data_IF_161874470918
#
_entry.id   IF_161874470918
#
_cell.length_a   1.000
_cell.length_b   1.000
_cell.length_c   1.000
_cell.angle_alpha   90.00
_cell.angle_beta   90.00
_cell.angle_gamma   90.00
#
_symmetry.space_group_name_H-M   'P 1'
#
loop_
_entity.id
_entity.type
_entity.pdbx_description
1 polymer ?
#
# COMPACT_ATOMS: atom_id res chain seq x y z
N UNK A 1 -17.60 -22.90 8.46
CA UNK A 1 -16.27 -21.96 8.85
C UNK A 1 -15.46 -22.21 7.54
N UNK A 2 -15.30 -20.92 7.46
CA UNK A 2 -13.79 -20.80 6.85
C UNK A 2 -14.26 -19.50 6.47
N UNK A 3 -12.49 -18.40 6.79
CA UNK A 3 -12.31 -17.74 6.61
C UNK A 3 -12.21 -16.36 5.77
N UNK A 4 -13.14 -15.34 6.66
CA UNK A 4 -12.83 -14.25 6.73
C UNK A 4 -11.67 -13.49 6.41
N UNK A 5 -11.54 -13.27 5.13
CA UNK A 5 -10.03 -12.47 4.38
C UNK A 5 -10.64 -10.77 4.97
N UNK A 6 -9.86 -10.49 6.32
CA UNK A 6 -9.79 -9.11 6.71
C UNK A 6 -8.99 -8.63 5.84
N UNK A 7 -8.96 -6.94 5.33
CA UNK A 7 -8.48 -5.66 4.72
C UNK A 7 -8.12 -4.72 5.64
N UNK A 8 -7.47 -4.29 5.58
CA UNK A 8 -6.14 -3.81 6.61
C UNK A 8 -5.97 -2.24 6.66
N UNK A 9 -6.42 -1.49 6.80
CA UNK A 9 -5.96 -0.03 7.09
C UNK A 9 -5.22 0.37 8.30
N UNK A 10 -3.88 0.32 8.66
CA UNK A 10 -3.71 1.38 9.87
C UNK A 10 -2.65 2.45 10.00
N UNK A 11 -3.50 2.65 10.86
CA UNK A 11 -2.61 4.05 11.66
C UNK A 11 -1.42 3.90 13.02
N UNK A 12 -0.28 4.32 12.16
CA UNK A 12 0.63 4.03 13.21
C UNK A 12 0.99 5.73 14.03
N UNK A 13 0.72 5.35 15.24
CA UNK A 13 1.00 6.93 16.62
C UNK A 13 2.67 6.27 16.88
N UNK A 14 3.61 7.18 17.11
CA UNK A 14 4.94 7.57 17.94
C UNK A 14 5.07 8.32 18.52
N UNK A 15 5.48 8.53 19.38
CA UNK A 15 5.54 9.38 20.56
C UNK A 15 7.03 9.52 20.80
N UNK A 16 7.15 11.10 20.85
CA UNK A 16 9.11 11.31 20.41
C UNK A 16 9.52 11.47 22.13
N UNK A 17 9.19 11.14 23.00
CA UNK A 17 10.19 11.26 24.57
C UNK A 17 10.60 9.80 24.50
N UNK A 18 12.36 9.65 24.39
CA UNK A 18 13.47 9.31 24.83
C UNK A 18 12.49 7.75 25.75
N UNK A 19 12.60 6.60 24.45
CA UNK A 19 12.39 5.30 24.02
C UNK A 19 13.62 4.56 25.26
N UNK A 20 13.01 4.95 26.75
CA UNK A 20 14.02 4.03 27.74
C UNK A 20 13.77 2.16 27.84
N UNK A 21 14.43 2.17 26.87
CA UNK A 21 14.97 0.66 27.07
C UNK A 21 15.02 -0.31 27.81
N UNK A 22 14.67 -0.02 29.09
CA UNK A 22 14.83 -1.14 30.45
C UNK A 22 13.49 -1.26 31.30
N UNK A 23 13.04 -2.61 31.27
CA UNK A 23 12.37 -3.11 32.26
C UNK A 23 11.55 -3.66 31.68
N UNK A 24 11.06 -5.28 32.34
CA UNK A 24 10.81 -5.97 31.85
C UNK A 24 8.90 -5.77 31.69
N UNK A 25 8.08 -6.02 30.51
CA UNK A 25 6.58 -5.81 30.53
C UNK A 25 6.12 -6.78 30.56
N UNK A 26 4.99 -7.18 31.30
CA UNK A 26 4.25 -8.66 31.27
C UNK A 26 2.97 -8.33 30.29
N UNK A 27 2.86 -9.58 29.87
CA UNK A 27 2.13 -9.43 28.35
C UNK A 27 0.33 -9.48 28.65
N UNK A 28 -0.23 -8.37 28.19
CA UNK A 28 -1.71 -7.41 27.59
C UNK A 28 -1.62 -6.63 27.04
N UNK A 29 -1.78 -6.01 26.03
CA UNK A 29 -2.65 -4.47 25.80
C UNK A 29 -2.56 -4.39 24.17
N UNK A 30 -3.86 -4.91 23.54
CA UNK A 30 -4.15 -4.96 22.32
C UNK A 30 -4.87 -3.89 21.91
N UNK A 31 -5.00 -2.74 21.93
CA UNK A 31 -5.99 -1.41 21.39
C UNK A 31 -6.89 -2.11 20.18
N UNK A 32 -7.98 -2.17 21.10
CA UNK A 32 -9.19 -2.96 19.63
C UNK A 32 -10.37 -0.99 19.79
N UNK A 33 -10.76 -0.51 18.37
CA UNK A 33 -11.39 0.02 18.60
C UNK A 33 -12.68 -0.53 17.69
N UNK A 34 -13.57 -0.78 19.18
CA UNK A 34 -14.87 -1.60 18.99
C UNK A 34 -16.02 -0.30 19.39
N UNK A 35 -17.28 -0.20 19.21
CA UNK A 35 -18.07 0.94 19.04
C UNK A 35 -18.55 0.92 20.75
N UNK A 36 -18.32 -0.33 21.39
CA UNK A 36 -18.55 -0.11 22.72
C UNK A 36 -17.80 0.70 24.16
N UNK A 37 -16.09 0.83 23.35
CA UNK A 37 -15.16 1.10 24.35
C UNK A 37 -14.62 2.18 23.87
N UNK A 38 -14.28 3.31 24.44
CA UNK A 38 -13.81 4.37 24.33
C UNK A 38 -12.95 4.01 24.05
N UNK A 39 -11.32 5.11 23.62
CA UNK A 39 -9.95 5.22 23.94
C UNK A 39 -9.20 4.96 25.37
N UNK A 40 -9.01 4.01 25.74
CA UNK A 40 -8.70 3.43 27.28
C UNK A 40 -7.12 3.37 26.58
N UNK A 41 -6.61 4.63 27.67
CA UNK A 41 -5.13 4.74 27.26
C UNK A 41 -3.82 4.32 26.69
N UNK A 42 -3.17 5.07 26.01
CA UNK A 42 -1.73 5.06 25.25
C UNK A 42 -0.60 5.30 26.51
N UNK A 43 -0.62 5.26 27.73
CA UNK A 43 -0.23 5.86 28.98
C UNK A 43 0.89 3.98 28.59
N UNK A 44 1.53 3.86 28.16
CA UNK A 44 3.02 2.93 28.85
C UNK A 44 3.94 2.49 27.62
N UNK A 45 3.76 2.29 26.39
CA UNK A 45 4.66 1.95 24.97
C UNK A 45 4.87 2.89 23.81
N UNK A 46 4.99 4.56 24.15
CA UNK A 46 5.80 5.46 22.96
C UNK A 46 5.08 4.55 21.22
N UNK A 47 4.36 3.42 21.56
CA UNK A 47 3.91 3.63 20.14
C UNK A 47 2.79 2.46 20.22
N UNK A 48 1.94 3.17 19.32
CA UNK A 48 0.60 2.39 19.37
C UNK A 48 -0.06 1.86 17.14
N UNK A 49 -0.49 0.80 17.41
CA UNK A 49 -0.65 0.96 15.84
C UNK A 49 -2.61 0.81 16.02
N UNK A 50 -2.97 1.74 15.63
CA UNK A 50 -4.61 1.70 15.05
C UNK A 50 -5.08 0.77 14.22
N UNK A 51 -6.15 -0.03 13.78
CA UNK A 51 -6.35 -0.70 12.37
C UNK A 51 -8.14 -0.51 12.59
N UNK A 52 -8.32 -0.24 11.42
CA UNK A 52 -9.72 -0.06 11.28
C UNK A 52 -10.23 -0.22 9.86
N UNK A 53 -11.16 -2.10 10.17
CA UNK A 53 -11.24 -2.74 9.00
C UNK A 53 -12.27 -1.94 7.92
N UNK A 54 -11.76 -2.00 6.89
CA UNK A 54 -12.52 -1.67 5.25
C UNK A 54 -13.61 -2.89 4.67
N UNK A 55 -14.78 -3.09 4.90
CA UNK A 55 -15.36 -3.91 4.70
C UNK A 55 -16.18 -3.89 2.99
N UNK A 56 -15.89 -4.45 1.97
CA UNK A 56 -17.03 -4.14 0.45
C UNK A 56 -17.64 -5.52 0.80
N UNK A 57 -17.57 -6.52 1.64
CA UNK A 57 -18.64 -7.70 1.30
C UNK A 57 -19.25 -7.57 3.21
N UNK A 58 -19.57 -6.83 3.84
CA UNK A 58 -19.73 -6.65 5.39
C UNK A 58 -21.41 -7.34 4.81
N UNK A 59 -22.43 -8.01 5.48
CA UNK A 59 -23.82 -8.06 5.83
C UNK A 59 -24.02 -6.54 5.69
N UNK A 60 -25.14 -5.62 5.26
CA UNK A 60 -25.77 -4.73 5.82
C UNK A 60 -25.24 -4.60 7.30
N UNK A 61 -24.59 -3.61 7.96
CA UNK A 61 -24.87 -2.81 9.10
C UNK A 61 -25.81 -3.21 9.87
N UNK A 62 -25.67 -4.14 11.03
CA UNK A 62 -26.76 -4.17 11.98
C UNK A 62 -27.30 -2.75 12.50
N UNK A 63 -28.22 -2.82 12.63
CA UNK A 63 -29.03 -1.59 13.01
C UNK A 63 -28.62 -0.29 13.91
N UNK A 64 -27.09 -1.12 14.39
CA UNK A 64 -26.23 -0.10 15.28
C UNK A 64 -25.36 1.35 15.10
N UNK A 65 -24.81 0.49 13.72
CA UNK A 65 -24.53 2.12 12.77
C UNK A 65 -25.12 3.46 12.63
N UNK A 66 -25.36 4.17 13.45
CA UNK A 66 -25.81 5.32 13.24
C UNK A 66 -25.16 6.44 13.04
N UNK A 67 -24.00 6.36 13.44
CA UNK A 67 -22.86 7.39 13.45
C UNK A 67 -22.36 7.99 12.53
N UNK A 68 -22.37 7.20 11.29
CA UNK A 68 -21.89 7.82 9.98
C UNK A 68 -23.01 7.95 9.03
N UNK A 69 -24.08 9.42 9.34
CA UNK A 69 -25.05 9.81 8.22
C UNK A 69 -25.38 8.77 7.41
N UNK A 70 -26.90 9.41 6.41
CA UNK A 70 -27.60 8.44 5.91
C UNK A 70 -27.15 7.45 5.47
N UNK A 71 -27.78 6.42 4.86
CA UNK A 71 -27.03 5.47 3.71
C UNK A 71 -26.84 6.41 2.76
N UNK A 72 -25.51 6.27 1.79
CA UNK A 72 -25.21 6.88 0.59
C UNK A 72 -26.01 6.23 -0.47
N UNK A 73 -26.70 6.79 -1.25
CA UNK A 73 -27.14 6.81 -2.67
C UNK A 73 -26.46 6.59 -4.15
N UNK A 74 -27.07 6.29 -5.06
CA UNK A 74 -26.40 5.86 -5.68
C UNK A 74 -25.87 7.46 -6.81
N UNK A 75 -26.82 8.78 -5.95
CA UNK A 75 -26.52 9.81 -6.67
C UNK A 75 -25.09 10.49 -6.26
N UNK A 76 -24.54 9.81 -4.78
CA UNK A 76 -23.29 10.37 -4.32
C UNK A 76 -22.38 9.13 -4.68
N UNK A 77 -22.62 8.67 -5.53
CA UNK A 77 -21.12 7.91 -6.06
C UNK A 77 -20.60 8.42 -7.05
N UNK A 78 -19.29 8.17 -7.56
CA UNK A 78 -18.67 8.55 -8.80
C UNK A 78 -19.66 7.68 -9.92
N UNK A 79 -19.59 8.10 -11.31
CA UNK A 79 -20.12 7.54 -12.69
C UNK A 79 -19.52 6.27 -12.82
N UNK A 80 -20.24 5.10 -13.33
CA UNK A 80 -19.81 3.64 -13.39
C UNK A 80 -18.46 3.86 -14.25
N UNK A 81 -17.21 2.79 -13.61
CA UNK A 81 -16.00 3.00 -13.97
C UNK A 81 -16.34 2.65 -16.04
N UNK A 82 -15.44 3.18 -16.87
CA UNK A 82 -15.02 3.25 -18.09
C UNK A 82 -15.27 1.71 -18.91
N UNK A 83 -14.38 0.56 -18.20
CA UNK A 83 -14.36 -0.87 -18.30
C UNK A 83 -14.70 -1.68 -17.70
N UNK A 84 -15.74 -2.54 -17.52
CA UNK A 84 -16.28 -3.21 -16.64
C UNK A 84 -16.18 -4.81 -17.25
N UNK A 85 -15.16 -5.02 -18.28
CA UNK A 85 -14.84 -6.29 -18.75
C UNK A 85 -13.72 -6.76 -18.27
N UNK A 86 -13.33 -8.04 -17.95
CA UNK A 86 -12.07 -8.63 -17.61
C UNK A 86 -11.08 -9.06 -19.32
N UNK A 87 -11.66 -8.70 -20.00
CA UNK A 87 -11.48 -9.03 -21.33
C UNK A 87 -9.72 -8.45 -21.83
N UNK A 88 -9.30 -9.12 -22.51
CA UNK A 88 -7.53 -9.13 -22.39
C UNK A 88 -6.96 -8.93 -21.02
N UNK A 89 -7.32 -9.29 -20.31
CA UNK A 89 -6.60 -9.14 -18.48
C UNK A 89 -6.34 -10.18 -18.42
N UNK A 90 -4.11 -10.39 -18.01
CA UNK A 90 -3.94 -11.83 -18.02
C UNK A 90 -4.09 -12.66 -17.40
N UNK A 91 -3.79 -13.76 -17.70
CA UNK A 91 -4.25 -15.24 -17.46
C UNK A 91 -4.16 -15.39 -15.92
N UNK A 92 -2.48 -14.67 -15.38
CA UNK A 92 -2.55 -15.30 -14.06
C UNK A 92 -3.57 -14.31 -13.35
N UNK A 93 -3.75 -12.93 -13.71
CA UNK A 93 -4.29 -12.60 -13.03
C UNK A 93 -6.23 -13.25 -12.82
N UNK A 94 -6.61 -13.38 -14.00
CA UNK A 94 -7.76 -14.23 -13.96
C UNK A 94 -8.07 -15.94 -13.15
N UNK A 95 -6.88 -16.13 -13.37
CA UNK A 95 -6.45 -18.09 -12.44
C UNK A 95 -6.58 -17.46 -11.06
N UNK A 96 -5.21 -16.73 -10.66
CA UNK A 96 -5.46 -16.88 -9.32
C UNK A 96 -6.63 -16.01 -8.65
N UNK A 97 -7.50 -14.90 -9.37
CA UNK A 97 -8.86 -14.67 -8.58
C UNK A 97 -10.11 -15.35 -8.81
N UNK A 98 -9.94 -16.77 -9.68
CA UNK A 98 -10.84 -17.31 -9.83
C UNK A 98 -11.92 -17.05 -10.33
N UNK A 99 -12.12 -16.17 -11.55
CA UNK A 99 -12.95 -14.96 -12.26
C UNK A 99 -13.47 -15.98 -13.40
N UNK A 100 -14.54 -16.27 -13.39
CA UNK A 100 -15.64 -16.26 -14.52
C UNK A 100 -15.64 -14.53 -14.99
N UNK A 101 -15.60 -14.63 -16.13
CA UNK A 101 -16.42 -13.48 -16.54
C UNK A 101 -18.01 -13.38 -16.70
N UNK A 102 -18.42 -13.10 -15.42
CA UNK A 102 -19.65 -13.25 -14.86
C UNK A 102 -19.90 -11.44 -15.08
N UNK A 103 -20.60 -10.97 -16.26
CA UNK A 103 -21.16 -9.51 -16.15
C UNK A 103 -21.79 -8.89 -15.16
N UNK A 104 -21.40 -8.41 -14.12
CA UNK A 104 -22.44 -7.76 -13.11
C UNK A 104 -23.12 -6.56 -13.26
N UNK A 105 -24.35 -6.83 -12.85
CA UNK A 105 -25.37 -5.63 -12.82
C UNK A 105 -24.98 -4.75 -12.12
N UNK A 106 -25.14 -3.21 -13.05
CA UNK A 106 -24.75 -2.11 -12.67
C UNK A 106 -25.25 -1.62 -11.13
N UNK A 107 -26.70 -2.15 -10.66
CA UNK A 107 -27.30 -2.17 -9.27
C UNK A 107 -26.14 -3.50 -8.49
N UNK A 108 -26.04 -4.42 -8.59
CA UNK A 108 -24.85 -4.75 -8.02
C UNK A 108 -23.72 -3.99 -7.77
N UNK A 109 -23.09 -3.48 -8.68
CA UNK A 109 -21.72 -2.68 -8.88
C UNK A 109 -21.90 -1.59 -7.82
N UNK A 110 -22.95 -0.62 -7.90
CA UNK A 110 -23.02 0.66 -7.23
C UNK A 110 -23.59 -0.35 -5.35
N UNK A 111 -23.85 -1.50 -5.42
CA UNK A 111 -24.45 -2.13 -4.07
C UNK A 111 -22.94 -2.09 -3.19
N UNK A 112 -21.90 -2.52 -3.75
CA UNK A 112 -20.62 -2.69 -3.12
C UNK A 112 -19.80 -1.52 -3.78
N UNK A 113 -20.23 -0.43 -4.16
CA UNK A 113 -18.63 0.81 -4.10
C UNK A 113 -20.31 1.25 -3.03
N UNK A 114 -21.26 1.63 -2.93
CA UNK A 114 -21.95 2.50 -1.75
C UNK A 114 -21.44 1.52 -0.37
N UNK A 115 -21.11 0.76 0.22
CA UNK A 115 -20.87 0.08 1.00
C UNK A 115 -19.12 0.56 1.13
N UNK A 116 -18.28 0.05 -0.04
CA UNK A 116 -16.85 0.72 0.32
C UNK A 116 -16.90 2.48 0.74
N UNK A 117 -17.97 3.40 0.05
CA UNK A 117 -17.75 4.25 0.41
C UNK A 117 -18.24 4.70 1.46
N UNK A 118 -19.21 4.16 1.99
CA UNK A 118 -19.62 4.02 3.85
C UNK A 118 -18.52 3.80 4.78
N UNK A 119 -18.08 2.63 4.60
CA UNK A 119 -16.86 2.31 5.46
C UNK A 119 -15.64 3.33 5.32
N UNK A 120 -15.27 3.87 4.17
CA UNK A 120 -14.30 4.96 4.58
C UNK A 120 -15.04 6.06 5.22
N UNK A 121 -15.87 6.62 5.00
CA UNK A 121 -16.50 7.56 6.05
C UNK A 121 -16.51 7.35 7.41
N UNK A 122 -16.92 6.05 7.39
CA UNK A 122 -16.77 5.38 8.84
C UNK A 122 -15.29 5.49 9.37
N UNK A 123 -14.28 5.05 8.27
CA UNK A 123 -13.10 4.96 9.09
C UNK A 123 -12.56 6.64 9.56
N UNK A 124 -13.16 7.49 8.86
CA UNK A 124 -12.95 8.81 8.56
C UNK A 124 -13.25 9.44 9.94
N UNK A 125 -14.34 9.33 10.04
CA UNK A 125 -14.81 9.82 11.70
C UNK A 125 -14.03 9.44 13.02
N UNK A 126 -13.71 7.90 12.44
CA UNK A 126 -12.60 7.42 13.70
C UNK A 126 -11.32 7.83 13.72
N UNK A 127 -10.86 8.16 12.61
CA UNK A 127 -9.34 8.82 12.70
C UNK A 127 -9.32 10.17 13.23
N UNK A 128 -11.31 10.91 12.64
CA UNK A 128 -10.71 12.15 13.42
C UNK A 128 -11.22 12.15 14.96
N UNK A 129 -11.63 11.16 15.84
CA UNK A 129 -11.85 10.84 16.92
C UNK A 129 -10.47 10.58 17.75
N UNK A 130 -9.79 9.94 17.21
CA UNK A 130 -7.97 9.78 17.48
C UNK A 130 -7.17 10.91 17.60
N UNK A 131 -7.57 11.69 16.19
CA UNK A 131 -6.98 13.07 16.26
C UNK A 131 -7.33 13.93 17.35
N UNK A 132 -9.01 14.25 18.06
CA UNK A 132 -9.09 14.62 19.03
C UNK A 132 -8.97 14.58 20.11
N UNK A 133 -8.50 13.06 20.38
CA UNK A 133 -7.94 12.44 21.40
C UNK A 133 -6.58 13.22 21.99
N UNK A 134 -5.77 13.01 20.45
CA UNK A 134 -4.40 13.45 21.17
C UNK A 134 -4.56 14.86 21.27
N UNK A 135 -5.09 15.76 20.43
CA UNK A 135 -5.53 17.17 20.68
C UNK A 135 -5.52 17.59 22.45
N UNK A 136 -6.71 16.72 22.93
CA UNK A 136 -7.25 17.00 24.38
C UNK A 136 -6.43 16.22 25.16
N UNK A 137 -5.51 15.85 25.16
CA UNK A 137 -4.11 15.25 25.54
C UNK A 137 -3.16 15.90 25.78
N UNK A 138 -3.23 17.48 24.86
CA UNK A 138 -1.89 17.90 24.34
C UNK A 138 -0.48 16.90 23.89
N UNK A 139 -0.65 15.47 22.83
CA UNK A 139 0.08 14.62 23.09
C UNK A 139 0.32 15.11 21.21
N UNK A 140 -0.11 16.02 20.35
CA UNK A 140 -0.56 16.29 18.78
C UNK A 140 0.71 16.67 18.41
N UNK A 141 1.77 17.57 19.20
CA UNK A 141 3.06 17.99 18.75
C UNK A 141 4.15 16.81 18.87
N UNK A 142 4.03 16.06 19.99
CA UNK A 142 4.92 14.79 20.27
C UNK A 142 4.75 13.47 19.57
N UNK A 143 3.52 13.78 18.71
CA UNK A 143 3.04 12.37 17.98
C UNK A 143 3.43 12.24 16.47
N UNK A 144 4.06 11.76 16.11
CA UNK A 144 3.92 10.87 14.70
C UNK A 144 2.72 10.16 14.41
N UNK A 145 1.75 11.06 13.57
CA UNK A 145 0.43 10.23 12.66
C UNK A 145 0.83 9.66 11.82
N UNK A 146 1.10 8.50 11.52
CA UNK A 146 1.07 7.53 9.86
C UNK A 146 -0.27 6.95 9.50
N UNK A 147 -0.69 7.68 8.20
CA UNK A 147 -2.40 7.05 7.98
C UNK A 147 -1.95 6.50 6.52
N UNK A 148 -2.19 4.72 6.00
CA UNK A 148 -1.73 4.01 5.39
C UNK A 148 -2.75 2.89 5.27
N UNK A 149 -2.54 2.08 3.86
CA UNK A 149 -3.07 0.88 3.39
C UNK A 149 -2.21 0.04 3.40
N UNK A 150 -2.90 -1.81 3.47
CA UNK A 150 -2.12 -2.39 2.95
C UNK A 150 -2.31 -2.42 1.56
N UNK A 151 -3.30 -2.17 0.89
CA UNK A 151 -3.29 -2.13 -0.42
C UNK A 151 -4.65 -1.30 -0.89
N UNK A 152 -4.92 -1.08 -2.21
CA UNK A 152 -5.99 -0.56 -3.15
C UNK A 152 -7.13 -1.85 -2.64
N UNK A 153 -8.21 -1.53 -3.74
CA UNK A 153 -8.93 -2.37 -4.08
C UNK A 153 -9.42 -1.74 -5.77
N UNK A 154 -9.62 -2.38 -6.84
CA UNK A 154 -10.62 -2.41 -8.34
C UNK A 154 -11.83 -2.36 -7.82
N UNK A 155 -12.62 -1.10 -7.93
CA UNK A 155 -14.07 -1.05 -7.64
C UNK A 155 -14.33 -1.01 -9.47
N UNK A 156 -14.37 -2.06 -10.12
CA UNK A 156 -14.98 -2.46 -11.43
C UNK A 156 -13.99 -1.80 -12.63
N UNK A 157 -13.24 -0.91 -12.45
CA UNK A 157 -12.49 -0.06 -13.17
C UNK A 157 -11.88 -0.66 -14.38
N UNK A 158 -11.21 -2.03 -13.93
CA UNK A 158 -11.06 -2.85 -15.06
C UNK A 158 -11.42 -4.29 -15.02
N UNK A 159 -13.31 -3.91 -14.37
CA UNK A 159 -13.77 -4.96 -14.24
C UNK A 159 -13.69 -5.95 -13.26
N UNK A 160 -12.38 -5.75 -12.36
CA UNK A 160 -12.29 -6.55 -10.81
C UNK A 160 -13.01 -6.20 -9.83
N UNK A 161 -13.35 -6.81 -9.20
CA UNK A 161 -13.31 -6.57 -7.82
C UNK A 161 -13.26 -6.95 -6.27
N UNK A 162 -11.32 -6.59 -6.71
CA UNK A 162 -9.94 -7.15 -6.32
C UNK A 162 -9.30 -6.62 -6.28
N UNK A 163 -8.02 -7.02 -5.68
CA UNK A 163 -6.78 -6.32 -5.43
C UNK A 163 -5.47 -7.07 -5.70
N UNK A 164 -5.65 -8.36 -6.78
CA UNK A 164 -4.53 -8.96 -7.10
C UNK A 164 -3.98 -8.59 -8.61
N UNK A 165 -4.03 -7.37 -8.80
CA UNK A 165 -3.44 -6.90 -9.75
C UNK A 165 -2.51 -5.16 -9.63
N UNK A 166 -1.69 -4.85 -10.61
CA UNK A 166 -1.41 -3.64 -10.15
C UNK A 166 -1.51 -2.68 -10.81
N UNK A 167 -3.08 -2.39 -11.20
CA UNK A 167 -3.53 -1.28 -11.62
C UNK A 167 -3.17 0.05 -10.06
N UNK A 168 -3.25 1.08 -10.40
CA UNK A 168 -3.17 1.81 -9.50
C UNK A 168 -4.20 1.68 -8.54
N UNK A 169 -5.22 1.56 -8.89
CA UNK A 169 -6.42 1.17 -7.61
C UNK A 169 -6.35 0.18 -6.55
N UNK A 170 -5.56 -0.58 -6.77
CA UNK A 170 -4.99 -1.78 -6.47
C UNK A 170 -3.51 -1.71 -5.54
N UNK A 171 -2.65 -1.00 -5.77
CA UNK A 171 -1.29 -0.95 -5.56
C UNK A 171 -0.76 0.46 -4.98
N UNK A 172 -1.68 1.24 -5.60
CA UNK A 172 -1.45 2.55 -4.92
C UNK A 172 -2.12 2.77 -3.86
N UNK A 173 -1.54 3.52 -2.47
CA UNK A 173 -2.08 3.43 -1.44
C UNK A 173 -2.05 4.82 -0.94
N UNK A 174 -3.12 5.22 -0.21
CA UNK A 174 -2.40 6.42 0.95
C UNK A 174 -1.24 6.35 1.60
N UNK A 175 -0.36 7.65 1.88
CA UNK A 175 0.46 7.69 2.66
C UNK A 175 0.58 8.83 3.00
N UNK A 176 -0.04 9.15 4.29
CA UNK A 176 0.14 10.75 5.00
C UNK A 176 1.22 10.75 6.16
N UNK A 177 1.68 11.90 6.06
CA UNK A 177 2.04 11.95 7.61
C UNK A 177 2.10 12.90 8.08
N UNK A 178 1.46 12.67 9.81
CA UNK A 178 1.43 14.94 10.09
C UNK A 178 2.15 14.24 11.64
N UNK A 179 2.90 15.25 11.90
CA UNK A 179 3.79 16.00 13.20
C UNK A 179 4.06 16.84 12.98
N UNK A 180 3.03 17.78 13.77
CA UNK A 180 3.06 19.16 14.06
C UNK A 180 3.75 19.93 14.47
N UNK A 181 5.17 21.15 14.60
CA UNK A 181 6.09 21.86 14.76
C UNK A 181 7.19 20.88 14.18
N UNK A 182 7.22 19.99 13.61
CA UNK A 182 8.27 19.12 12.90
C UNK A 182 8.12 18.73 11.39
N UNK A 183 6.77 18.57 10.85
CA UNK A 183 6.83 18.53 9.07
C UNK A 183 5.65 19.39 9.13
N UNK A 184 5.87 20.13 7.92
CA UNK A 184 5.78 20.98 7.09
C UNK A 184 4.06 20.69 6.92
N UNK A 185 2.84 21.60 6.76
CA UNK A 185 1.58 21.34 6.67
C UNK A 185 1.55 21.07 4.90
N UNK A 186 0.64 19.93 4.29
CA UNK A 186 0.60 20.92 2.65
C UNK A 186 1.16 19.85 1.85
N UNK A 187 2.69 19.41 2.20
CA UNK A 187 3.66 18.97 1.17
C UNK A 187 3.40 17.63 0.72
N UNK A 188 3.47 17.69 -0.58
CA UNK A 188 3.37 16.10 -1.42
C UNK A 188 5.08 15.84 -1.85
N UNK A 189 4.80 14.47 -1.44
CA UNK A 189 6.31 13.98 -2.30
C UNK A 189 5.77 13.05 -3.35
N UNK A 190 6.80 12.58 -4.37
CA UNK A 190 6.34 12.10 -5.41
C UNK A 190 6.42 10.01 -4.56
N UNK A 191 7.09 9.81 -4.18
CA UNK A 191 6.55 8.31 -4.01
C UNK A 191 7.27 7.38 -2.50
N UNK A 192 6.35 6.83 -2.22
CA UNK A 192 6.94 5.65 -0.84
C UNK A 192 6.41 4.44 -1.66
N UNK A 193 6.85 3.70 -0.74
CA UNK A 193 6.78 1.67 -0.73
C UNK A 193 5.93 1.39 1.06
N UNK A 194 5.26 0.21 0.83
CA UNK A 194 5.07 -0.17 2.40
C UNK A 194 6.50 -0.17 2.87
N UNK A 195 7.30 -0.76 2.47
CA UNK A 195 8.73 -1.54 3.50
C UNK A 195 9.33 -0.43 3.82
N UNK A 196 9.00 0.94 3.26
CA UNK A 196 9.79 1.94 3.72
C UNK A 196 9.06 2.85 5.12
N UNK A 197 8.04 2.02 5.28
CA UNK A 197 7.46 2.46 6.69
C UNK A 197 8.26 2.27 8.22
N UNK A 198 8.90 1.47 7.68
CA UNK A 198 9.40 0.79 9.49
C UNK A 198 10.63 2.01 9.23
N UNK A 199 11.31 2.01 7.93
CA UNK A 199 12.83 3.14 8.61
C UNK A 199 11.84 4.34 8.49
N UNK A 200 11.03 4.65 8.33
CA UNK A 200 10.50 6.23 8.66
C UNK A 200 10.00 6.21 9.82
N UNK A 201 9.70 5.17 10.78
CA UNK A 201 9.52 5.48 11.95
C UNK A 201 10.50 5.53 13.05
N UNK A 202 11.17 4.65 12.82
CA UNK A 202 12.68 4.62 13.12
C UNK A 202 13.61 5.77 12.94
N UNK A 203 13.46 6.28 11.47
CA UNK A 203 13.66 7.97 11.48
C UNK A 203 12.87 9.13 12.31
N UNK A 204 12.10 8.92 12.50
CA UNK A 204 11.25 9.70 13.54
C UNK A 204 11.19 9.52 14.51
N UNK A 205 12.10 8.40 15.30
CA UNK A 205 12.33 8.19 16.83
C UNK A 205 13.83 8.48 16.77
N UNK A 206 14.88 8.86 15.78
CA UNK A 206 15.97 9.43 15.71
C UNK A 206 16.65 7.79 15.78
N UNK A 207 17.09 6.95 15.03
CA UNK A 207 17.02 5.52 14.76
C UNK A 207 17.07 5.15 13.36
N UNK A 208 18.45 4.40 13.28
CA UNK A 208 18.34 3.55 12.42
C UNK A 208 18.39 2.20 12.18
N UNK A 209 18.48 1.88 10.76
CA UNK A 209 18.66 0.05 10.54
C UNK A 209 19.38 -0.16 9.57
N UNK A 210 20.45 -0.79 9.49
CA UNK A 210 21.20 -1.51 8.25
C UNK A 210 20.84 -2.88 8.10
N UNK A 211 19.90 -3.35 8.39
CA UNK A 211 19.28 -4.78 8.37
C UNK A 211 17.63 -4.42 6.87
N UNK A 212 17.35 -3.48 6.38
CA UNK A 212 16.00 -3.15 6.09
C UNK A 212 16.56 -2.80 4.18
N UNK A 213 16.17 -3.12 3.27
CA UNK A 213 15.81 -2.84 2.15
C UNK A 213 14.64 -1.73 2.20
N UNK A 214 14.55 -0.84 2.62
CA UNK A 214 14.00 0.80 3.00
C UNK A 214 14.53 1.65 3.27
N UNK A 215 13.86 2.62 2.56
CA UNK A 215 14.59 4.17 2.95
C UNK A 215 13.42 4.85 3.72
N UNK A 216 14.38 5.58 4.68
CA UNK A 216 14.24 6.36 5.76
C UNK A 216 13.28 7.94 4.69
N UNK A 217 11.84 7.82 4.93
CA UNK A 217 11.14 8.71 4.81
C UNK A 217 11.11 10.24 5.60
N UNK A 218 11.42 9.94 6.26
CA UNK A 218 10.79 10.58 7.55
C UNK A 218 11.88 12.31 7.96
N UNK A 219 13.20 11.70 7.90
CA UNK A 219 14.47 12.49 8.36
C UNK A 219 14.67 13.19 7.15
N UNK A 220 15.00 13.07 5.51
CA UNK A 220 14.86 13.80 4.70
C UNK A 220 13.51 14.76 4.80
N UNK A 221 12.52 14.17 4.85
CA UNK A 221 11.42 15.47 5.05
C UNK A 221 11.49 16.34 6.31
N UNK A 222 11.66 16.29 7.36
CA UNK A 222 11.95 16.90 8.04
C UNK A 222 13.17 18.17 8.25
N UNK A 223 13.81 17.74 7.67
CA UNK A 223 14.62 18.95 7.27
C UNK A 223 14.45 19.23 5.92
N UNK A 224 13.13 19.19 5.00
CA UNK A 224 13.26 19.61 3.88
C UNK A 224 13.69 19.48 2.44
N UNK A 225 14.44 18.43 2.61
CA UNK A 225 15.47 17.91 1.96
C UNK A 225 14.51 16.87 0.82
N UNK A 226 14.73 16.76 -0.45
CA UNK A 226 14.53 15.51 -1.68
C UNK A 226 13.60 14.22 -0.80
N UNK A 227 12.54 13.30 -1.39
CA UNK A 227 12.96 12.35 -0.89
C UNK A 227 13.91 11.50 -1.37
N UNK A 228 14.29 10.55 -0.37
CA UNK A 228 15.13 9.23 -1.10
C UNK A 228 14.42 8.52 -2.43
N UNK A 229 12.98 8.01 -2.29
CA UNK A 229 12.75 7.32 -3.14
C UNK A 229 12.03 8.00 -4.63
N UNK A 230 12.41 7.22 -5.29
CA UNK A 230 12.18 7.78 -7.12
C UNK A 230 11.40 6.63 -7.64
N UNK A 231 10.81 5.57 -7.14
CA UNK A 231 9.95 4.67 -7.60
C UNK A 231 9.27 3.48 -6.60
N UNK A 232 8.23 3.02 -7.23
CA UNK A 232 7.73 2.27 -6.52
C UNK A 232 7.70 0.71 -7.59
N UNK A 233 7.93 -0.34 -6.61
CA UNK A 233 7.99 -1.42 -6.77
C UNK A 233 7.36 -2.52 -5.86
N UNK A 234 6.27 -3.88 -6.78
CA UNK A 234 6.06 -4.99 -6.22
C UNK A 234 6.19 -5.80 -6.25
N UNK A 235 5.44 -6.90 -5.28
CA UNK A 235 6.02 -8.46 -6.08
C UNK A 235 4.59 -8.84 -6.05
N UNK A 236 3.78 -10.36 -6.48
CA UNK A 236 2.34 -10.33 -6.48
C UNK A 236 2.90 -11.99 -7.03
N UNK A 237 3.19 -12.89 -5.94
CA UNK A 237 2.85 -14.32 -6.58
C UNK A 237 4.23 -14.25 -7.43
N UNK A 238 3.75 -14.90 -8.99
CA UNK A 238 4.59 -15.06 -9.70
C UNK A 238 4.73 -13.98 -10.93
N UNK A 239 4.41 -12.77 -9.94
CA UNK A 239 4.49 -11.48 -11.03
C UNK A 239 5.21 -10.48 -9.79
N UNK A 240 6.07 -9.17 -10.75
CA UNK A 240 6.24 -8.10 -10.42
C UNK A 240 6.15 -7.21 -10.92
N UNK A 241 6.29 -5.77 -10.18
CA UNK A 241 5.49 -4.55 -11.23
C UNK A 241 6.78 -3.14 -10.68
N UNK A 242 6.94 -2.54 -11.75
CA UNK A 242 8.08 -1.29 -11.70
C UNK A 242 7.23 -0.04 -11.93
N UNK A 243 7.18 0.76 -11.24
CA UNK A 243 6.50 2.33 -11.34
C UNK A 243 7.70 3.36 -11.47
N UNK A 244 7.89 4.36 -12.53
CA UNK A 244 8.22 5.59 -12.44
C UNK A 244 7.36 6.61 -12.45
N UNK A 245 8.07 7.71 -12.68
CA UNK A 245 7.11 8.94 -12.43
C UNK A 245 5.83 8.71 -14.09
N UNK A 246 6.95 8.57 -15.18
CA UNK A 246 5.87 8.46 -16.08
C UNK A 246 5.61 6.85 -16.63
N UNK A 247 6.09 5.63 -16.57
CA UNK A 247 5.69 4.12 -17.13
C UNK A 247 5.81 3.60 -15.88
N UNK A 248 4.84 2.56 -15.64
CA UNK A 248 4.54 1.63 -15.11
C UNK A 248 4.93 0.12 -16.36
N UNK A 249 5.95 -1.04 -15.69
CA UNK A 249 6.01 -1.73 -16.46
C UNK A 249 5.41 -3.00 -15.08
N UNK A 250 4.64 -4.15 -15.57
CA UNK A 250 4.32 -5.74 -14.84
C UNK A 250 4.88 -6.63 -15.53
N UNK A 251 5.44 -7.74 -14.99
CA UNK A 251 5.84 -8.85 -15.69
C UNK A 251 5.64 -9.81 -14.89
N UNK A 252 5.50 -10.63 -15.81
CA UNK A 252 4.73 -12.54 -15.21
C UNK A 252 5.45 -13.51 -16.06
N UNK A 253 6.46 -14.19 -14.62
CA UNK A 253 7.42 -14.69 -14.83
C UNK A 253 7.21 -16.30 -15.58
N UNK A 254 6.09 -16.80 -15.26
CA UNK A 254 5.52 -17.95 -16.09
C UNK A 254 4.86 -17.61 -17.19
N UNK A 255 4.27 -17.06 -17.74
CA UNK A 255 4.31 -16.47 -19.38
C UNK A 255 5.42 -15.81 -20.25
N UNK A 256 6.60 -14.87 -19.35
CA UNK A 256 7.31 -14.22 -19.98
C UNK A 256 6.26 -13.47 -20.51
N UNK A 257 5.93 -12.54 -20.50
CA UNK A 257 5.15 -11.57 -20.70
C UNK A 257 4.92 -10.56 -19.91
N UNK A 258 4.78 -9.22 -20.27
CA UNK A 258 4.45 -7.72 -19.55
C UNK A 258 3.49 -7.18 -20.08
N UNK A 259 3.07 -6.07 -19.31
CA UNK A 259 2.38 -4.50 -19.70
C UNK A 259 2.47 -4.05 -19.52
N UNK A 260 3.03 -2.54 -19.81
CA UNK A 260 3.44 -1.18 -20.37
C UNK A 260 2.76 -0.11 -20.12
N UNK A 261 2.41 0.39 -19.12
CA UNK A 261 1.79 1.69 -19.95
C UNK A 261 2.72 3.14 -19.55
N UNK A 262 1.96 3.86 -20.10
CA UNK A 262 2.36 5.59 -20.15
C UNK A 262 1.01 6.45 -18.94
N UNK A 263 1.73 6.34 -18.04
CA UNK A 263 0.49 7.14 -16.73
C UNK A 263 0.27 8.18 -17.02
N UNK A 264 1.73 9.00 -17.94
CA UNK A 264 1.60 10.67 -17.93
C UNK A 264 0.16 10.74 -19.07
N UNK A 265 -0.12 9.65 -20.53
CA UNK A 265 -0.78 9.76 -21.43
C UNK A 265 -2.24 8.91 -20.69
N UNK A 266 -2.05 8.09 -19.83
CA UNK A 266 -2.99 6.91 -20.07
C UNK A 266 -2.81 6.62 -18.22
N UNK A 267 -3.65 7.93 -17.83
CA UNK A 267 -3.37 7.68 -16.30
C UNK A 267 -4.43 6.49 -15.34
N UNK A 268 -4.97 5.90 -15.80
CA UNK A 268 -6.28 5.28 -16.04
C UNK A 268 -5.55 3.85 -16.48
N UNK A 269 -4.67 3.52 -17.07
CA UNK A 269 -4.01 2.32 -17.23
C UNK A 269 -4.62 1.22 -18.05
N UNK A 270 -5.44 1.91 -19.34
CA UNK A 270 -6.34 1.24 -20.26
C UNK A 270 -5.22 0.64 -21.74
N UNK A 271 -4.26 1.31 -21.81
CA UNK A 271 -3.75 1.41 -23.15
C UNK A 271 -2.39 -0.20 -22.54
N UNK A 272 -2.49 -0.95 -23.15
CA UNK A 272 -0.74 -1.81 -22.52
C UNK A 272 0.06 -1.54 -24.03
N UNK A 273 1.10 -0.66 -24.10
CA UNK A 273 2.20 -0.34 -24.81
C UNK A 273 2.47 -1.57 -25.24
N UNK A 274 2.93 -2.53 -24.15
CA UNK A 274 3.95 -3.74 -24.24
C UNK A 274 3.90 -4.66 -25.54
N UNK A 275 2.97 -4.43 -26.61
CA UNK A 275 3.11 -4.79 -28.17
C UNK A 275 3.77 -4.23 -28.95
N UNK A 276 4.15 -2.81 -28.68
CA UNK A 276 4.29 -1.18 -29.46
C UNK A 276 6.02 -1.08 -29.51
N UNK A 277 6.29 -1.49 -31.33
CA UNK A 277 7.45 -1.34 -31.73
C UNK A 277 8.37 0.30 -31.18
N UNK A 278 7.87 1.19 -31.41
CA UNK A 278 7.82 2.21 -30.71
C UNK A 278 8.49 2.37 -29.24
N UNK A 279 7.70 1.95 -28.21
CA UNK A 279 8.06 1.76 -26.94
C UNK A 279 8.97 0.40 -26.60
N UNK A 280 9.34 -0.45 -27.66
CA UNK A 280 10.05 -1.37 -27.28
C UNK A 280 11.36 -1.51 -26.62
N UNK A 281 12.27 0.11 -26.94
CA UNK A 281 13.21 0.57 -25.96
C UNK A 281 13.08 1.12 -24.66
N UNK A 282 12.07 1.45 -23.91
CA UNK A 282 11.25 1.81 -22.77
C UNK A 282 11.10 0.13 -21.89
N UNK A 283 10.24 -0.25 -22.96
CA UNK A 283 9.84 -1.79 -22.06
C UNK A 283 11.44 -2.59 -22.08
N UNK A 284 12.14 -2.62 -22.99
CA UNK A 284 13.28 -3.24 -21.94
C UNK A 284 13.80 -2.39 -21.22
N UNK A 285 14.05 -1.10 -20.85
CA UNK A 285 14.84 -0.87 -19.73
C UNK A 285 14.19 -0.95 -18.36
N UNK A 286 12.62 -0.48 -18.46
CA UNK A 286 12.44 -1.09 -17.40
C UNK A 286 12.29 -2.51 -16.76
N UNK A 287 12.36 -3.24 -17.99
CA UNK A 287 12.41 -4.85 -18.02
C UNK A 287 13.44 -5.33 -17.20
N UNK A 288 14.63 -4.80 -17.52
CA UNK A 288 16.05 -5.08 -16.99
C UNK A 288 15.87 -4.59 -15.40
N UNK A 289 15.88 -3.16 -15.51
CA UNK A 289 15.74 -2.81 -14.04
C UNK A 289 14.97 -3.37 -13.21
N UNK A 290 13.71 -3.57 -13.47
CA UNK A 290 12.93 -4.68 -12.68
C UNK A 290 13.52 -5.64 -12.32
N UNK A 291 14.12 -6.36 -13.27
CA UNK A 291 14.33 -8.20 -13.03
C UNK A 291 15.78 -8.07 -12.06
N UNK A 292 16.90 -7.05 -12.35
CA UNK A 292 17.86 -6.77 -11.58
C UNK A 292 17.90 -6.58 -10.39
N UNK A 293 16.76 -5.53 -9.94
CA UNK A 293 16.14 -5.47 -8.58
C UNK A 293 15.50 -7.13 -7.79
N UNK A 294 15.28 -7.43 -8.78
CA UNK A 294 14.87 -8.76 -8.37
C UNK A 294 15.65 -9.68 -7.80
N UNK A 295 16.41 -10.21 -8.63
CA UNK A 295 18.03 -11.07 -9.05
C UNK A 295 18.56 -10.49 -7.67
N UNK A 296 18.79 -9.14 -7.09
CA UNK A 296 19.66 -8.57 -6.01
C UNK A 296 18.75 -9.27 -4.92
N UNK A 297 16.89 -9.22 -4.46
CA UNK A 297 16.59 -9.34 -3.20
C UNK A 297 16.59 -10.82 -3.25
N UNK A 298 16.42 -11.89 -4.26
CA UNK A 298 15.96 -12.81 -4.24
C UNK A 298 17.03 -14.06 -4.17
N UNK A 299 17.19 -14.67 -2.96
CA UNK A 299 17.71 -15.47 -2.65
C UNK A 299 16.99 -17.03 -3.27
N UNK A 300 16.82 -17.00 -4.43
CA UNK A 300 16.92 -18.46 -5.52
C UNK A 300 16.61 -19.69 -4.83
N UNK A 301 17.94 -19.77 -4.33
CA UNK A 301 17.93 -21.11 -3.26
C UNK A 301 17.16 -21.64 -1.64
N UNK A 302 17.01 -20.10 -1.55
CA UNK A 302 15.97 -20.23 -0.22
C UNK A 302 14.69 -20.19 -0.85
N UNK A 303 14.21 -19.32 -1.52
CA UNK A 303 13.13 -19.43 -2.30
C UNK A 303 12.35 -20.96 -2.82
N UNK A 304 13.08 -21.37 -3.57
CA UNK A 304 12.51 -22.58 -4.12
C UNK A 304 12.46 -23.85 -2.69
N UNK A 305 13.31 -23.73 -1.72
CA UNK A 305 13.11 -24.86 -0.73
C UNK A 305 12.24 -24.19 0.19
N UNK A 306 11.74 -23.28 0.34
CA UNK A 306 10.64 -22.96 1.36
C UNK A 306 9.59 -22.31 0.83
N UNK A 307 8.84 -22.12 -0.08
CA UNK A 307 7.63 -21.27 -0.95
C UNK A 307 6.37 -22.78 -1.23
N UNK A 308 7.00 -23.95 -1.23
CA UNK A 308 6.09 -25.38 -1.04
C UNK A 308 5.42 -25.62 0.48
N UNK A 309 4.60 -24.73 0.52
CA UNK A 309 3.74 -25.43 1.48
C UNK A 309 2.79 -24.06 2.26
N UNK A 310 1.50 -24.42 2.94
CA UNK A 310 0.61 -23.99 3.46
C UNK A 310 0.48 -23.14 4.15
N UNK A 311 1.36 -22.83 4.72
CA UNK A 311 1.46 -22.43 6.10
C UNK A 311 1.96 -21.16 6.43
N UNK A 312 1.71 -19.90 7.32
CA UNK A 312 1.94 -18.47 7.09
C UNK A 312 3.54 -18.48 6.32
N UNK A 313 3.35 -17.54 5.53
CA UNK A 313 4.83 -17.15 4.94
C UNK A 313 5.38 -16.26 5.78
N UNK A 314 5.39 -15.45 6.35
CA UNK A 314 5.57 -14.65 7.30
C UNK A 314 6.62 -15.25 8.29
N UNK A 315 6.37 -16.08 8.88
CA UNK A 315 6.98 -16.85 10.03
C UNK A 315 8.06 -17.74 9.76
N UNK A 316 8.26 -17.92 8.30
CA UNK A 316 9.28 -19.01 7.55
C UNK A 316 10.35 -17.84 6.79
N UNK A 317 10.51 -16.32 6.81
CA UNK A 317 11.06 -15.56 5.72
C UNK A 317 11.41 -14.63 7.21
N UNK A 318 11.14 -14.44 8.22
CA UNK A 318 11.79 -13.47 9.37
C UNK A 318 12.94 -13.34 9.65
N UNK A 319 13.56 -14.95 9.85
CA UNK A 319 14.86 -15.15 9.72
C UNK A 319 15.99 -14.90 8.44
N UNK A 320 15.36 -14.51 7.57
CA UNK A 320 16.39 -14.22 6.25
C UNK A 320 16.17 -13.37 5.74
N UNK A 321 14.92 -12.24 6.65
CA UNK A 321 14.70 -10.96 6.51
C UNK A 321 15.70 -10.14 7.25
N UNK A 322 15.64 -10.45 8.71
CA UNK A 322 16.81 -10.13 9.74
C UNK A 322 18.30 -10.47 9.18
N UNK A 323 18.57 -11.29 8.01
CA UNK A 323 19.99 -11.16 7.09
C UNK A 323 20.35 -10.51 6.12
N UNK A 324 19.43 -9.94 5.60
CA UNK A 324 19.39 -8.55 4.78
C UNK A 324 19.71 -7.45 5.26
N UNK A 325 21.16 -7.08 4.74
CA UNK A 325 21.65 -5.94 4.44
C UNK A 325 21.62 -5.02 3.68
N UNK A 326 21.55 -4.10 3.85
CA UNK A 326 21.56 -2.50 2.77
C UNK A 326 20.47 -2.28 1.95
N UNK A 327 20.94 -1.26 1.20
CA UNK A 327 19.68 -0.69 0.51
C UNK A 327 19.85 -0.04 -0.85
N UNK A 328 21.30 -0.83 -1.10
CA UNK A 328 21.83 -1.11 -2.53
C UNK A 328 20.91 -1.23 -3.72
N UNK A 329 20.27 -2.50 -3.72
CA UNK A 329 18.95 -3.25 -4.16
C UNK A 329 17.99 -1.54 -4.88
N UNK A 330 17.92 -1.26 -3.89
CA UNK A 330 16.86 -0.20 -3.58
C UNK A 330 17.16 1.42 -4.40
N UNK A 331 18.91 1.83 -3.97
CA UNK A 331 19.38 2.63 -4.91
C UNK A 331 19.73 2.44 -6.07
N UNK A 332 20.24 1.65 -6.68
CA UNK A 332 19.91 0.98 -7.74
C UNK A 332 18.87 1.01 -8.67
N UNK A 333 17.84 0.66 -7.83
CA UNK A 333 16.33 0.57 -9.14
C UNK A 333 16.00 2.39 -9.27
N UNK A 334 16.35 3.11 -7.64
CA UNK A 334 16.21 4.29 -8.11
C UNK A 334 16.56 5.07 -9.13
N UNK A 335 18.15 5.08 -9.36
CA UNK A 335 18.55 5.80 -10.07
C UNK A 335 18.55 5.18 -11.23
N UNK A 336 18.04 3.78 -12.06
CA UNK A 336 17.71 3.20 -13.12
C UNK A 336 16.05 3.88 -13.36
N UNK A 337 15.56 4.15 -12.48
CA UNK A 337 14.12 4.57 -12.56
C UNK A 337 13.96 6.02 -13.14
N UNK A 338 14.77 6.69 -12.45
CA UNK A 338 15.28 8.32 -13.19
C UNK A 338 16.02 8.29 -14.52
N UNK A 339 16.67 7.83 -14.34
CA UNK A 339 17.70 7.39 -15.71
C UNK A 339 16.52 7.08 -17.07
N UNK A 340 15.49 6.18 -16.24
CA UNK A 340 14.31 5.69 -17.57
C UNK A 340 13.68 7.17 -17.52
N UNK A 341 12.92 7.87 -16.90
CA UNK A 341 12.28 9.15 -17.40
C UNK A 341 12.67 9.83 -17.88
N UNK A 342 14.43 10.31 -17.67
CA UNK A 342 15.46 11.31 -18.41
C UNK A 342 15.47 10.85 -19.80
N UNK A 343 15.89 9.44 -20.10
CA UNK A 343 16.28 9.13 -21.03
C UNK A 343 15.29 9.02 -22.46
N UNK A 344 13.63 8.56 -21.83
CA UNK A 344 12.50 8.47 -22.77
C UNK A 344 11.44 9.55 -22.65
N UNK A 345 12.46 10.82 -21.97
CA UNK A 345 10.95 11.55 -22.29
C UNK A 345 10.55 11.87 -23.34
N UNK A 346 10.84 11.99 -24.49
CA UNK A 346 10.58 12.43 -25.45
C UNK A 346 9.67 11.65 -26.82
N UNK A 347 9.63 10.36 -26.04
CA UNK A 347 8.57 9.41 -26.38
C UNK A 347 7.05 9.72 -25.80
#
# INVERSE_FOLDING_TARGET
MDKLEGRRCGAVVCGGDRLAVRGDVEPGSSVFLCDECGVTDLDAAGCAVFRVPVYARAPRPATSTRLVGDALTDDDLPPLPKNLSIEGEPEHAKKLLALKDNAHSEERINEERRLYYWFSAYCDHQVGRMLEYLEEKGLTENTLVIFTSDHGIDLFDHGFSNKHVYYDNTWRIPFLMRMPGTLAAGETREFAIWNDIAATILGAAGLTSDTMQALDLFTPLAAGEASPRKCAVSSLYKSCALATRRWKLEYYFEEGTCRLFDREKDPDEYEDLSGSETHAPVRHAMTEALLRWRADIVDTEWLKARTSGSAPVAARVTEFVKKMEGRESEERLNEAAQAIDERFTDL
#
